data_IF_054505643498
#
_entry.id   IF_054505643498
#
_cell.length_a   1.000
_cell.length_b   1.000
_cell.length_c   1.000
_cell.angle_alpha   90.00
_cell.angle_beta   90.00
_cell.angle_gamma   90.00
#
_symmetry.space_group_name_H-M   'P 1'
#
loop_
_entity.id
_entity.type
_entity.pdbx_description
1 polymer ?
#
# COMPACT_ATOMS: atom_id res chain seq x y z
N UNK A 1 33.45 -58.81 11.62
CA UNK A 1 32.67 -58.55 10.71
C UNK A 1 31.77 -57.97 11.59
N UNK A 2 30.77 -56.68 11.12
CA UNK A 2 29.87 -55.73 11.28
C UNK A 2 30.29 -54.69 12.02
N UNK A 3 30.58 -53.57 11.32
CA UNK A 3 31.00 -52.16 10.78
C UNK A 3 30.80 -51.54 9.62
N UNK A 4 29.70 -51.64 8.49
CA UNK A 4 29.39 -50.73 7.55
C UNK A 4 27.80 -51.01 7.81
N UNK A 5 27.56 -49.34 8.33
CA UNK A 5 26.02 -49.38 8.39
C UNK A 5 25.75 -47.62 8.78
N UNK A 6 26.34 -46.55 8.72
CA UNK A 6 26.05 -46.13 9.18
C UNK A 6 26.72 -44.56 8.09
N UNK A 7 25.97 -44.63 6.75
CA UNK A 7 26.55 -43.65 6.54
C UNK A 7 25.79 -43.29 4.90
N UNK A 8 24.41 -43.59 5.05
CA UNK A 8 23.44 -43.32 4.09
C UNK A 8 22.43 -42.68 4.22
N UNK A 9 21.90 -41.40 5.63
CA UNK A 9 21.01 -41.43 6.32
C UNK A 9 21.30 -39.17 6.06
N UNK A 10 22.23 -38.81 5.67
CA UNK A 10 22.56 -37.52 6.38
C UNK A 10 22.17 -36.92 4.90
N UNK A 11 22.18 -37.47 3.54
CA UNK A 11 21.88 -36.42 2.46
C UNK A 11 21.02 -36.15 1.52
N UNK A 12 19.78 -36.04 2.61
CA UNK A 12 18.32 -35.65 2.26
C UNK A 12 17.37 -34.47 2.95
N UNK A 13 18.23 -33.73 3.64
CA UNK A 13 17.53 -32.39 3.97
C UNK A 13 18.49 -30.81 3.31
N UNK A 14 18.75 -31.12 2.46
CA UNK A 14 18.82 -29.90 1.34
C UNK A 14 17.63 -29.34 0.79
N UNK A 15 16.70 -29.45 1.30
CA UNK A 15 14.96 -28.40 0.83
C UNK A 15 15.62 -27.11 0.19
N UNK A 16 15.84 -27.04 -1.08
CA UNK A 16 16.26 -26.04 -1.55
C UNK A 16 14.69 -25.38 -1.67
N UNK A 17 15.63 -24.14 -1.13
CA UNK A 17 14.29 -23.26 -1.19
C UNK A 17 14.48 -22.69 -2.45
N UNK A 18 14.07 -23.03 -3.51
CA UNK A 18 14.12 -22.87 -4.96
C UNK A 18 13.89 -21.98 -5.07
N UNK A 19 14.14 -20.61 -5.05
CA UNK A 19 13.62 -19.35 -5.18
C UNK A 19 12.86 -19.71 -6.95
N UNK A 20 11.44 -19.15 -6.79
CA UNK A 20 10.83 -19.61 -8.17
C UNK A 20 11.43 -18.54 -9.02
N UNK A 21 12.04 -18.80 -10.00
CA UNK A 21 12.73 -17.70 -10.52
C UNK A 21 10.95 -17.70 -11.77
N UNK A 22 10.53 -16.88 -12.48
CA UNK A 22 9.75 -16.51 -13.22
C UNK A 22 10.69 -16.57 -14.96
N UNK A 23 10.05 -17.59 -15.20
CA UNK A 23 11.18 -17.40 -17.28
C UNK A 23 10.52 -16.25 -17.21
N UNK A 24 11.83 -15.62 -18.22
CA UNK A 24 11.98 -14.60 -18.89
C UNK A 24 10.47 -14.08 -19.58
N UNK A 25 10.03 -14.94 -20.72
CA UNK A 25 8.81 -15.52 -21.50
C UNK A 25 7.44 -14.67 -20.70
N UNK A 26 7.24 -15.33 -19.58
CA UNK A 26 6.63 -15.00 -18.89
C UNK A 26 6.15 -13.65 -18.25
N UNK A 27 7.36 -13.10 -17.50
CA UNK A 27 7.64 -11.57 -17.49
C UNK A 27 7.50 -11.23 -18.79
N UNK A 28 7.91 -10.94 -19.83
CA UNK A 28 7.28 -10.56 -20.93
C UNK A 28 5.62 -10.30 -21.14
N UNK A 29 5.31 -11.57 -20.98
CA UNK A 29 3.76 -11.76 -21.39
C UNK A 29 2.97 -10.40 -20.11
N UNK A 30 3.64 -10.54 -19.15
CA UNK A 30 2.43 -9.75 -18.03
C UNK A 30 3.17 -8.62 -18.50
N UNK A 31 4.13 -8.18 -18.97
CA UNK A 31 4.54 -6.56 -19.05
C UNK A 31 3.76 -6.10 -19.98
N UNK A 32 3.01 -6.81 -21.15
CA UNK A 32 2.49 -6.49 -22.49
C UNK A 32 1.29 -6.92 -21.94
N UNK A 33 0.25 -7.25 -20.78
CA UNK A 33 -0.55 -7.62 -20.71
C UNK A 33 -1.23 -6.28 -19.57
N UNK A 34 -0.29 -5.89 -18.92
CA UNK A 34 0.00 -5.28 -17.64
C UNK A 34 -0.05 -3.83 -18.02
N UNK A 35 0.69 -3.33 -19.48
CA UNK A 35 0.75 -2.11 -20.11
C UNK A 35 -0.33 -1.82 -20.54
N UNK A 36 -0.86 -0.45 -20.15
CA UNK A 36 -1.72 0.06 -20.35
C UNK A 36 -1.29 1.42 -22.25
N UNK A 37 -2.10 1.45 -22.79
CA UNK A 37 -0.95 2.78 -24.04
C UNK A 37 -2.10 3.61 -23.30
N UNK A 38 -3.28 3.96 -22.30
CA UNK A 38 -3.83 5.03 -22.12
C UNK A 38 -3.75 5.82 -20.27
N UNK A 39 -3.06 6.64 -20.29
CA UNK A 39 -2.49 7.33 -19.65
C UNK A 39 -3.92 8.28 -18.98
N UNK A 40 -4.96 8.37 -18.38
CA UNK A 40 -5.31 9.45 -18.07
C UNK A 40 -5.18 10.49 -17.13
N UNK A 41 -3.88 10.75 -17.07
CA UNK A 41 -3.89 11.71 -15.84
C UNK A 41 -3.28 11.43 -14.75
N UNK A 42 -3.40 12.58 -13.87
CA UNK A 42 -3.78 12.20 -12.28
C UNK A 42 -4.42 12.25 -11.79
N UNK A 43 -4.60 11.40 -11.10
CA UNK A 43 -6.37 11.26 -10.73
C UNK A 43 -6.20 12.05 -9.57
N UNK A 44 -5.41 12.28 -8.83
CA UNK A 44 -5.17 13.53 -7.85
C UNK A 44 -3.72 14.11 -7.67
N UNK A 45 -3.95 15.69 -7.71
CA UNK A 45 -2.70 16.05 -7.81
C UNK A 45 -2.93 16.87 -6.24
N UNK A 46 -0.86 17.52 -5.79
CA UNK A 46 -1.23 18.37 -4.58
C UNK A 46 -2.08 19.39 -5.03
N UNK A 47 -2.49 20.23 -4.21
CA UNK A 47 -2.76 21.70 -4.21
C UNK A 47 -1.94 22.25 -4.68
N UNK A 48 -0.42 22.89 -4.63
CA UNK A 48 0.41 23.55 -4.93
C UNK A 48 2.20 22.60 -5.23
N UNK A 49 2.73 23.32 -5.62
CA UNK A 49 4.05 22.32 -6.07
C UNK A 49 5.32 22.55 -5.08
N UNK A 50 4.75 22.41 -3.68
CA UNK A 50 5.29 22.12 -2.54
C UNK A 50 4.88 20.77 -2.04
N UNK A 51 3.43 20.33 -2.39
CA UNK A 51 3.62 19.11 -1.73
C UNK A 51 3.54 17.80 -2.96
N UNK A 52 3.49 16.52 -1.92
CA UNK A 52 3.84 15.40 -2.89
C UNK A 52 2.41 14.44 -2.41
N UNK A 53 1.88 13.85 -3.53
CA UNK A 53 1.25 12.38 -2.81
C UNK A 53 1.65 11.30 -2.90
N UNK A 54 1.69 10.46 -1.90
CA UNK A 54 2.46 8.95 -1.79
C UNK A 54 1.41 8.21 -1.82
N UNK A 55 1.58 6.80 -1.58
CA UNK A 55 1.21 5.83 -1.16
C UNK A 55 -0.91 5.64 -1.20
N UNK A 56 -1.11 5.69 -2.57
CA UNK A 56 -2.60 5.58 -2.59
C UNK A 56 -3.04 4.27 -2.00
N UNK A 57 -4.22 4.05 -1.45
CA UNK A 57 -4.96 3.20 -1.43
C UNK A 57 -6.57 3.17 -1.50
N UNK A 58 -7.11 2.60 -2.60
CA UNK A 58 -8.51 2.18 -2.77
C UNK A 58 -8.86 1.43 -2.53
N UNK A 59 -10.71 1.78 -1.85
CA UNK A 59 -11.20 1.33 -1.45
C UNK A 59 -12.40 1.22 -2.14
N UNK A 60 -13.62 0.42 -1.29
CA UNK A 60 -15.27 0.38 -2.33
C UNK A 60 -15.85 0.97 -0.95
N UNK A 61 -16.94 1.68 -0.76
CA UNK A 61 -17.95 1.86 -0.01
C UNK A 61 -18.93 1.85 -0.44
N UNK A 62 -20.38 1.11 0.01
CA UNK A 62 -21.25 1.31 -1.10
C UNK A 62 -21.20 1.22 -2.55
N UNK A 63 -21.63 2.32 -3.08
CA UNK A 63 -21.70 2.66 -4.55
C UNK A 63 -20.67 3.49 -4.78
N UNK A 64 -19.72 4.17 -3.90
CA UNK A 64 -18.37 5.02 -4.51
C UNK A 64 -16.93 4.30 -4.03
N UNK A 65 -16.31 4.87 -4.91
CA UNK A 65 -14.49 4.69 -4.68
C UNK A 65 -14.20 5.59 -3.46
N UNK A 66 -13.65 5.11 -2.76
CA UNK A 66 -12.54 5.91 -1.88
C UNK A 66 -10.84 5.52 -2.03
N UNK A 67 -10.58 6.62 -1.52
CA UNK A 67 -8.84 6.37 -1.62
C UNK A 67 -8.21 7.17 -0.69
N UNK A 68 -7.60 6.66 0.13
CA UNK A 68 -6.48 7.07 1.42
C UNK A 68 -5.10 7.83 0.48
N UNK A 69 -4.83 8.75 0.75
CA UNK A 69 -3.43 9.03 -0.13
C UNK A 69 -2.63 9.63 1.61
N UNK A 70 -1.20 9.61 1.17
CA UNK A 70 -0.65 10.45 2.08
C UNK A 70 -0.29 11.93 1.21
N UNK A 71 -0.50 12.94 1.65
CA UNK A 71 0.14 14.04 1.35
C UNK A 71 1.63 14.82 2.13
N UNK A 72 2.57 14.70 1.24
CA UNK A 72 3.67 15.70 2.02
C UNK A 72 4.00 16.73 1.64
N UNK A 73 4.54 17.29 2.53
CA UNK A 73 5.52 18.53 2.35
C UNK A 73 6.36 19.05 1.92
N UNK A 74 7.40 18.06 1.06
CA UNK A 74 8.48 18.05 0.50
C UNK A 74 10.00 18.26 1.21
N UNK A 75 9.42 18.67 2.47
CA UNK A 75 10.80 18.48 3.52
C UNK A 75 10.87 17.55 4.04
N UNK A 76 11.75 16.68 4.36
CA UNK A 76 12.23 15.58 5.35
C UNK A 76 12.82 16.19 6.36
N UNK A 77 12.62 16.22 7.99
CA UNK A 77 13.40 17.02 8.88
C UNK A 77 12.77 17.80 9.31
N UNK A 78 13.60 18.28 10.27
CA UNK A 78 13.09 19.60 11.58
C UNK A 78 12.24 20.92 11.35
N UNK A 79 11.92 21.21 9.98
CA UNK A 79 11.02 21.87 9.63
C UNK A 79 10.29 21.85 8.89
N UNK A 80 10.01 20.35 8.32
CA UNK A 80 8.41 19.76 7.75
C UNK A 80 7.89 18.78 8.40
N UNK A 81 6.80 18.73 8.55
CA UNK A 81 6.12 17.88 8.76
C UNK A 81 5.81 17.06 8.04
N UNK A 82 6.00 15.76 7.80
CA UNK A 82 6.30 14.59 6.99
C UNK A 82 4.56 14.13 6.32
N UNK A 83 3.94 13.17 7.12
CA UNK A 83 2.95 12.67 6.36
C UNK A 83 1.81 12.91 6.90
N UNK A 84 0.68 13.46 6.17
CA UNK A 84 -1.09 13.31 6.71
C UNK A 84 -1.47 12.40 5.85
N UNK A 85 -2.43 12.04 6.24
CA UNK A 85 -3.15 10.95 5.64
C UNK A 85 -4.57 12.07 5.14
N UNK A 86 -5.27 11.89 3.63
CA UNK A 86 -5.80 12.38 3.17
C UNK A 86 -6.88 11.33 2.91
N UNK A 87 -8.09 11.59 2.24
CA UNK A 87 -9.16 10.79 1.35
C UNK A 87 -9.84 11.99 0.55
N UNK A 88 -10.36 10.90 -0.74
CA UNK A 88 -10.83 11.52 -1.87
C UNK A 88 -12.25 10.43 -2.23
N UNK A 89 -12.53 10.94 -2.78
CA UNK A 89 -14.10 10.10 -3.83
C UNK A 89 -14.31 9.85 -4.85
N UNK A 90 -14.86 8.40 -5.62
CA UNK A 90 -14.86 8.65 -7.21
C UNK A 90 -16.30 7.62 -7.20
N UNK A 91 -17.13 8.04 -8.17
CA UNK A 91 -17.83 7.47 -9.11
C UNK A 91 -17.14 6.01 -9.78
N UNK A 92 -15.98 6.61 -10.55
CA UNK A 92 -15.74 5.73 -12.33
C UNK A 92 -13.92 5.52 -11.98
N UNK A 93 -13.79 5.74 -10.67
CA UNK A 93 -11.71 5.49 -10.43
C UNK A 93 -11.28 6.46 -11.19
N UNK A 94 -11.69 7.26 -12.47
CA UNK A 94 -10.87 8.38 -13.01
C UNK A 94 -10.95 9.37 -12.64
N UNK A 95 -12.04 10.36 -12.23
CA UNK A 95 -12.06 11.57 -11.43
C UNK A 95 -12.10 11.52 -10.22
N UNK A 96 -11.77 12.21 -8.93
CA UNK A 96 -11.44 11.86 -8.05
C UNK A 96 -11.82 13.22 -7.22
N UNK A 97 -12.33 13.65 -6.21
CA UNK A 97 -12.85 15.13 -5.60
C UNK A 97 -12.05 14.48 -3.84
N UNK A 98 -11.16 15.34 -3.80
CA UNK A 98 -10.55 15.27 -2.70
C UNK A 98 -11.87 15.63 -1.35
N UNK A 99 -12.05 14.97 0.00
CA UNK A 99 -12.95 14.97 1.05
C UNK A 99 -12.11 15.64 2.08
N UNK A 100 -10.88 15.73 2.30
CA UNK A 100 -10.10 16.38 3.02
C UNK A 100 -9.18 15.14 3.95
N UNK A 101 -8.60 15.75 5.00
CA UNK A 101 -7.38 15.04 6.00
C UNK A 101 -8.44 13.93 6.80
N UNK A 102 -7.73 12.96 7.00
CA UNK A 102 -8.02 11.48 8.16
C UNK A 102 -7.42 11.95 9.20
N UNK A 103 -5.86 11.82 9.19
CA UNK A 103 -5.05 12.01 9.98
C UNK A 103 -4.73 13.38 9.64
N UNK A 104 -4.25 14.14 10.63
CA UNK A 104 -3.09 15.17 10.69
C UNK A 104 -2.43 15.54 11.97
N UNK A 105 -1.60 16.04 11.52
CA UNK A 105 -0.31 16.63 12.67
C UNK A 105 -0.98 16.80 14.34
N UNK A 106 -0.10 16.62 15.17
CA UNK A 106 -0.78 17.13 16.62
C UNK A 106 0.60 17.33 17.47
N UNK A 107 0.52 18.22 17.63
CA UNK A 107 1.75 18.97 18.70
C UNK A 107 1.49 18.08 20.03
N UNK A 108 2.84 17.79 20.64
CA UNK A 108 3.24 16.97 21.74
C UNK A 108 3.30 15.91 22.29
N UNK A 109 2.72 14.98 20.63
CA UNK A 109 2.74 13.30 21.05
C UNK A 109 3.86 13.15 20.13
N UNK A 110 4.26 11.29 20.22
CA UNK A 110 5.44 11.04 19.87
C UNK A 110 4.76 10.99 18.31
N UNK A 111 3.91 10.92 17.94
CA UNK A 111 3.81 11.01 16.04
C UNK A 111 3.50 12.73 15.40
N UNK A 112 4.01 13.24 15.79
CA UNK A 112 3.74 15.06 15.84
C UNK A 112 3.86 15.08 14.46
N UNK A 113 4.73 14.44 13.74
CA UNK A 113 5.14 14.99 12.38
C UNK A 113 4.74 13.68 11.16
N UNK A 114 5.08 12.16 11.58
CA UNK A 114 4.13 11.57 10.66
C UNK A 114 2.92 10.59 10.75
N UNK A 115 1.88 11.22 10.15
CA UNK A 115 0.54 9.49 10.51
C UNK A 115 0.31 9.80 9.05
N UNK A 116 0.91 8.94 8.19
CA UNK A 116 0.85 8.17 7.47
C UNK A 116 -0.20 6.79 7.24
N UNK A 117 -1.58 7.15 6.82
CA UNK A 117 -2.70 5.95 7.42
C UNK A 117 -3.12 5.39 6.21
N UNK A 118 -3.48 4.04 6.53
CA UNK A 118 -3.85 2.76 5.33
C UNK A 118 -5.21 1.82 6.48
N UNK A 119 -6.14 1.69 5.34
CA UNK A 119 -6.94 1.70 5.48
C UNK A 119 -6.75 -0.16 5.99
N UNK A 120 -6.79 -0.82 7.34
CA UNK A 120 -6.70 -1.88 7.56
C UNK A 120 -6.99 -3.67 7.17
N UNK A 121 -8.61 -3.14 6.68
CA UNK A 121 -9.32 -4.66 6.22
C UNK A 121 -9.79 -4.64 4.75
N UNK A 122 -9.21 -4.15 4.19
CA UNK A 122 -9.75 -3.83 2.48
C UNK A 122 -9.85 -5.38 1.75
N UNK A 123 -11.04 -5.36 1.22
CA UNK A 123 -10.74 -7.04 0.53
C UNK A 123 -9.93 -6.79 -0.88
N UNK A 124 -8.48 -7.88 -0.98
CA UNK A 124 -8.01 -7.07 -1.56
C UNK A 124 -8.35 -8.47 -2.54
N UNK A 125 -8.34 -9.33 -2.62
CA UNK A 125 -9.10 -10.14 -3.89
C UNK A 125 -9.27 -9.68 -4.84
N UNK A 126 -8.24 -9.89 -5.73
CA UNK A 126 -8.43 -9.85 -7.78
C UNK A 126 -9.74 -9.97 -7.82
N UNK A 127 -10.96 -9.30 -8.39
CA UNK A 127 -12.18 -9.16 -8.35
C UNK A 127 -12.93 -9.40 -7.78
N UNK A 128 -12.92 -9.14 -6.43
CA UNK A 128 -13.18 -9.18 -5.40
C UNK A 128 -14.14 -7.58 -5.23
N UNK A 129 -14.77 -8.01 -4.15
CA UNK A 129 -15.63 -6.73 -3.87
C UNK A 129 -14.74 -5.07 -3.38
N UNK A 130 -13.43 -5.66 -2.87
CA UNK A 130 -12.52 -3.93 -2.91
C UNK A 130 -13.30 -3.61 -1.59
N UNK A 131 -14.22 -3.96 -0.73
CA UNK A 131 -14.99 -2.90 0.39
C UNK A 131 -14.29 -3.41 1.38
N UNK A 132 -14.06 -1.96 2.27
CA UNK A 132 -13.80 -2.24 3.89
C UNK A 132 -14.57 -3.42 4.74
N UNK A 133 -13.98 -4.19 5.33
CA UNK A 133 -14.29 -5.17 6.33
C UNK A 133 -14.26 -4.33 7.68
N UNK A 134 -15.36 -4.84 8.55
CA UNK A 134 -15.39 -4.43 10.08
C UNK A 134 -14.69 -5.37 11.12
N UNK A 135 -14.28 -5.08 12.02
CA UNK A 135 -13.53 -6.04 12.85
C UNK A 135 -14.35 -4.99 14.25
N UNK A 136 -15.49 -6.06 14.79
CA UNK A 136 -16.26 -5.22 16.00
C UNK A 136 -17.12 -4.13 15.58
N UNK A 137 -17.53 -4.26 14.82
CA UNK A 137 -18.18 -3.11 13.97
C UNK A 137 -17.58 -1.33 13.56
N UNK A 138 -16.31 -2.12 13.66
CA UNK A 138 -15.96 -0.97 13.01
C UNK A 138 -14.50 -0.97 12.33
N UNK A 139 -14.52 0.05 11.14
CA UNK A 139 -13.40 0.22 10.01
C UNK A 139 -12.24 0.56 11.09
N UNK A 140 -11.06 -0.34 10.75
CA UNK A 140 -9.78 -0.21 11.12
C UNK A 140 -8.75 0.62 10.05
N UNK A 141 -7.98 1.48 10.69
CA UNK A 141 -6.15 2.09 10.21
C UNK A 141 -5.51 1.75 10.67
N UNK A 142 -4.39 1.10 10.47
CA UNK A 142 -2.95 1.23 10.31
C UNK A 142 -2.65 2.34 10.11
N UNK A 143 -1.73 2.99 10.76
CA UNK A 143 -0.60 3.91 10.43
C UNK A 143 0.78 4.03 10.78
N UNK A 144 1.32 4.72 9.91
CA UNK A 144 3.14 4.72 10.12
C UNK A 144 3.05 6.60 10.71
N UNK A 145 3.70 6.18 12.10
CA UNK A 145 3.96 7.37 13.02
C UNK A 145 5.53 7.69 13.59
N UNK A 146 5.56 9.01 13.63
CA UNK A 146 6.71 9.19 14.13
C UNK A 146 7.27 10.86 14.31
N UNK A 147 8.31 11.66 14.70
CA UNK A 147 8.89 12.74 15.03
C UNK A 147 9.37 13.27 13.63
N UNK A 148 10.13 12.60 13.19
CA UNK A 148 10.87 12.74 11.31
C UNK A 148 11.83 12.52 11.73
#
# INVERSE_FOLDING_TARGET
MKKILILAFSLFTLGTYAQREVPQSRMEQIYEEAKTPYKYGLAVAPADNKHKIDCPTVFREGDKWYMTYVVYNGKSGLDGRGYETWIAESDNLLEWRTLGRVLSYRDGFWDCNQRGGFPALPDMEWGGSYALQTYKGKHWMTYLGGEG
#
